data_IF_445855290955
#
_entry.id   IF_445855290955
#
_cell.length_a   1.000
_cell.length_b   1.000
_cell.length_c   1.000
_cell.angle_alpha   90.00
_cell.angle_beta   90.00
_cell.angle_gamma   90.00
#
_symmetry.space_group_name_H-M   'P 1'
#
loop_
_entity.id
_entity.type
_entity.pdbx_description
1 polymer ?
#
# COMPACT_ATOMS: atom_id res chain seq x y z
N UNK A 1 25.07 23.13 37.96
CA UNK A 1 24.12 23.10 36.83
C UNK A 1 23.65 24.14 35.86
N UNK A 2 24.25 23.90 34.92
CA UNK A 2 23.84 24.54 33.60
C UNK A 2 24.59 23.89 32.38
N UNK A 3 23.63 22.94 31.91
CA UNK A 3 24.75 22.35 30.38
C UNK A 3 23.54 23.08 29.26
N UNK A 4 24.02 23.68 28.66
CA UNK A 4 23.77 24.43 27.56
C UNK A 4 24.21 23.37 26.09
N UNK A 5 23.34 22.63 25.93
CA UNK A 5 23.73 22.08 24.46
C UNK A 5 23.00 23.03 23.38
N UNK A 6 23.78 24.13 23.25
CA UNK A 6 23.37 25.15 22.07
C UNK A 6 23.65 24.60 21.09
N UNK A 7 22.45 23.72 20.27
CA UNK A 7 22.22 23.28 18.73
C UNK A 7 22.58 24.70 17.99
N UNK A 8 23.20 25.19 17.35
CA UNK A 8 23.57 26.47 16.42
C UNK A 8 22.24 26.29 15.39
N UNK A 9 21.70 27.19 14.96
CA UNK A 9 20.98 26.76 13.84
C UNK A 9 21.57 26.81 12.38
N UNK A 10 21.22 25.38 11.93
CA UNK A 10 22.49 25.52 10.46
C UNK A 10 21.73 26.55 9.60
N UNK A 11 22.98 27.25 9.34
CA UNK A 11 23.15 28.58 8.58
C UNK A 11 22.57 28.21 7.29
N UNK A 12 21.76 28.74 6.99
CA UNK A 12 21.04 29.55 5.91
C UNK A 12 22.21 28.93 4.76
N UNK A 13 22.40 28.33 3.35
CA UNK A 13 22.96 28.09 2.51
C UNK A 13 22.73 29.28 1.90
N UNK A 14 24.02 29.62 1.70
CA UNK A 14 24.25 30.63 1.02
C UNK A 14 24.02 30.64 -0.52
N UNK A 15 23.49 31.40 -1.20
CA UNK A 15 23.00 31.55 -2.27
C UNK A 15 24.11 30.69 -3.44
N UNK A 16 23.96 29.40 -3.56
CA UNK A 16 24.33 28.65 -4.64
C UNK A 16 24.63 28.95 -5.73
N UNK A 17 25.28 29.54 -7.01
CA UNK A 17 25.28 29.62 -8.62
C UNK A 17 24.93 28.51 -8.66
N UNK A 18 23.67 27.46 -8.94
CA UNK A 18 23.88 26.45 -9.46
C UNK A 18 22.42 25.28 -9.46
N UNK A 19 21.40 26.39 -9.85
CA UNK A 19 20.16 26.17 -10.49
C UNK A 19 20.15 25.46 -11.87
N UNK A 20 20.81 24.33 -11.61
CA UNK A 20 20.38 23.70 -12.52
C UNK A 20 19.44 23.79 -13.35
N UNK A 21 18.41 24.20 -14.62
CA UNK A 21 17.41 24.67 -15.15
C UNK A 21 15.80 23.87 -14.74
N UNK A 22 15.06 24.93 -13.33
CA UNK A 22 13.81 24.13 -13.65
C UNK A 22 13.17 24.29 -14.69
N UNK A 23 13.02 22.80 -14.88
CA UNK A 23 12.41 22.47 -15.94
C UNK A 23 11.16 23.71 -16.29
N UNK A 24 10.64 23.65 -17.84
CA UNK A 24 9.58 24.91 -18.50
C UNK A 24 8.90 24.38 -17.74
N UNK A 25 8.61 23.03 -17.82
CA UNK A 25 6.96 22.65 -17.18
C UNK A 25 6.78 22.34 -15.91
N UNK A 26 7.95 22.75 -15.33
CA UNK A 26 7.85 23.11 -13.54
C UNK A 26 6.81 23.62 -13.05
N UNK A 27 5.78 23.17 -13.29
CA UNK A 27 4.64 24.03 -11.99
C UNK A 27 5.48 24.37 -10.58
N UNK A 28 5.82 25.73 -10.40
CA UNK A 28 5.83 25.98 -9.20
C UNK A 28 4.72 26.67 -8.26
N UNK A 29 4.11 25.79 -7.79
CA UNK A 29 2.51 25.77 -7.45
C UNK A 29 2.81 25.31 -5.96
N UNK A 30 2.91 26.51 -4.95
CA UNK A 30 3.36 26.34 -3.05
C UNK A 30 1.36 26.29 -2.68
N UNK A 31 0.86 25.11 -2.58
CA UNK A 31 -0.30 24.74 -1.20
C UNK A 31 -0.03 24.78 0.28
N UNK A 32 -1.19 25.60 0.47
CA UNK A 32 -1.14 25.44 1.71
C UNK A 32 -2.04 24.54 2.52
N UNK A 33 -1.60 23.80 3.10
CA UNK A 33 -1.95 22.84 3.82
C UNK A 33 -3.28 23.34 5.12
N UNK A 34 -4.38 23.22 5.00
CA UNK A 34 -5.48 23.21 5.93
C UNK A 34 -5.32 22.13 6.85
N UNK A 35 -5.13 22.11 7.87
CA UNK A 35 -5.15 21.52 9.50
C UNK A 35 -6.65 20.78 9.25
N UNK A 36 -6.57 19.81 9.46
CA UNK A 36 -7.92 19.14 9.99
C UNK A 36 -8.82 18.34 8.61
N UNK A 37 -7.80 19.03 7.69
CA UNK A 37 -8.35 18.52 5.94
C UNK A 37 -7.78 17.67 5.68
N UNK A 38 -6.26 16.91 6.03
CA UNK A 38 -5.88 15.74 4.97
C UNK A 38 -6.13 14.76 5.94
N UNK A 39 -6.41 13.89 4.63
CA UNK A 39 -6.07 12.33 4.94
C UNK A 39 -4.95 11.35 4.18
N UNK A 40 -5.02 9.90 4.61
CA UNK A 40 -4.35 9.23 4.83
C UNK A 40 -3.30 8.98 3.66
N UNK A 41 -3.35 9.97 2.27
CA UNK A 41 -2.71 9.91 0.82
C UNK A 41 -2.79 11.07 0.90
N UNK A 42 -3.45 11.96 1.38
CA UNK A 42 -3.81 13.55 0.42
C UNK A 42 -3.69 14.77 1.47
N UNK A 43 -3.04 15.79 0.91
CA UNK A 43 -2.96 17.03 1.71
C UNK A 43 -4.15 17.68 1.58
N UNK A 44 -5.05 18.50 2.37
CA UNK A 44 -6.26 18.92 2.22
C UNK A 44 -5.42 20.50 2.30
N UNK A 45 -6.11 21.54 1.18
CA UNK A 45 -5.51 22.74 1.10
C UNK A 45 -6.56 23.69 1.58
N UNK A 46 -6.24 24.39 1.53
CA UNK A 46 -6.75 26.30 1.96
C UNK A 46 -7.62 26.76 0.10
N UNK A 47 -7.10 26.50 -0.65
CA UNK A 47 -8.19 26.45 -2.16
C UNK A 47 -9.05 25.13 -2.45
N UNK A 48 -8.74 24.29 -1.53
CA UNK A 48 -10.02 23.15 -1.58
C UNK A 48 -9.75 22.21 -2.73
N UNK A 49 -8.24 22.29 -2.89
CA UNK A 49 -7.68 21.16 -3.61
C UNK A 49 -7.24 19.96 -2.55
N UNK A 50 -7.04 19.07 -3.10
CA UNK A 50 -5.92 17.78 -2.80
C UNK A 50 -5.40 17.23 -3.66
N UNK A 51 -4.14 17.25 -2.50
CA UNK A 51 -3.04 16.88 -3.21
C UNK A 51 -2.47 15.59 -2.55
N UNK A 52 -2.14 14.45 -3.57
CA UNK A 52 -1.46 13.52 -3.11
C UNK A 52 -0.25 14.00 -2.52
N UNK A 53 0.06 13.12 -1.46
CA UNK A 53 1.12 13.38 -0.46
C UNK A 53 2.25 12.48 -0.69
N UNK A 54 2.25 11.76 -1.88
CA UNK A 54 3.91 10.63 -2.94
C UNK A 54 4.25 12.14 -4.02
N UNK A 55 3.25 12.43 -3.72
CA UNK A 55 4.17 13.90 -5.16
C UNK A 55 4.65 15.07 -4.79
N UNK A 56 4.30 15.66 -3.37
CA UNK A 56 4.33 16.35 -2.84
C UNK A 56 5.18 16.22 -1.08
N UNK A 57 5.87 17.34 -0.96
CA UNK A 57 6.93 17.98 -0.18
C UNK A 57 5.86 18.73 1.19
N UNK A 58 5.88 18.14 2.10
CA UNK A 58 5.92 19.30 3.18
C UNK A 58 6.65 20.35 3.61
N UNK A 59 6.57 21.07 3.66
CA UNK A 59 7.84 22.11 4.00
C UNK A 59 7.29 23.43 5.51
N UNK A 60 7.97 23.19 6.45
CA UNK A 60 7.63 24.69 7.21
C UNK A 60 8.21 25.74 6.73
N UNK A 61 7.04 26.76 6.45
CA UNK A 61 8.08 27.94 6.60
C UNK A 61 7.57 29.18 7.75
N UNK A 62 8.74 29.86 8.15
CA UNK A 62 7.92 31.08 8.64
C UNK A 62 6.96 31.80 8.61
N UNK A 63 6.04 31.99 9.49
CA UNK A 63 4.81 32.98 8.83
C UNK A 63 5.53 34.61 8.17
N UNK A 64 6.27 34.95 8.69
CA UNK A 64 7.32 36.26 8.33
C UNK A 64 7.34 35.82 6.47
N UNK A 65 7.68 35.03 6.47
CA UNK A 65 8.25 34.66 4.77
C UNK A 65 6.98 34.39 3.94
N UNK A 66 6.14 33.25 4.77
CA UNK A 66 4.65 32.96 4.01
C UNK A 66 3.78 34.40 3.58
N UNK A 67 4.00 35.90 4.73
CA UNK A 67 3.52 36.87 4.58
C UNK A 67 4.18 37.54 3.01
N UNK A 68 5.12 37.61 2.90
CA UNK A 68 6.22 38.15 1.74
C UNK A 68 5.83 37.84 0.47
N UNK A 69 5.58 36.00 0.49
CA UNK A 69 5.17 35.88 -0.75
C UNK A 69 3.52 35.87 -1.10
N UNK A 70 2.75 36.12 -0.20
CA UNK A 70 2.00 36.56 0.00
C UNK A 70 1.95 38.52 -0.30
N UNK A 71 2.40 39.23 -0.14
CA UNK A 71 2.62 40.32 -0.60
C UNK A 71 3.24 40.42 -1.56
N UNK A 72 4.33 40.39 -1.90
CA UNK A 72 5.19 40.36 -2.70
C UNK A 72 5.24 39.91 -4.23
N UNK A 73 4.54 38.58 -3.85
CA UNK A 73 4.52 37.58 -5.59
C UNK A 73 5.23 36.21 -4.99
N UNK A 74 5.45 35.31 -6.22
CA UNK A 74 6.26 34.37 -5.80
C UNK A 74 7.61 34.53 -5.57
N UNK A 75 7.98 33.79 -4.15
CA UNK A 75 9.36 33.96 -4.25
C UNK A 75 10.66 32.66 -4.14
N UNK A 76 11.78 32.94 -4.84
CA UNK A 76 12.34 31.65 -4.24
C UNK A 76 13.13 31.06 -3.46
N UNK A 77 12.37 30.05 -2.54
CA UNK A 77 12.50 29.57 -1.51
C UNK A 77 13.73 28.30 -1.89
N UNK A 78 14.96 28.22 -1.37
CA UNK A 78 15.66 27.14 -1.65
C UNK A 78 15.44 26.19 -0.34
N UNK A 79 15.42 24.58 -0.89
CA UNK A 79 15.41 23.29 -0.05
C UNK A 79 16.79 23.09 -0.44
N UNK A 80 17.18 22.74 1.52
CA UNK A 80 17.91 22.04 1.79
C UNK A 80 18.39 20.84 1.16
N UNK A 81 18.89 20.26 -0.51
CA UNK A 81 19.07 18.92 -0.76
C UNK A 81 19.29 17.40 0.30
N UNK A 82 19.36 17.60 1.53
CA UNK A 82 19.84 16.41 1.98
C UNK A 82 18.04 16.16 2.83
N UNK A 83 17.57 17.45 3.42
CA UNK A 83 16.38 17.03 3.85
C UNK A 83 15.30 16.59 2.72
N UNK A 84 15.16 17.11 1.61
CA UNK A 84 14.49 16.54 0.28
C UNK A 84 14.82 15.10 0.02
N UNK A 85 16.36 14.79 -0.06
CA UNK A 85 16.80 13.44 -0.11
C UNK A 85 16.31 12.59 1.51
N UNK A 86 16.22 12.57 2.75
CA UNK A 86 16.01 12.12 3.97
C UNK A 86 14.73 12.14 4.11
N UNK A 87 13.58 12.97 3.18
CA UNK A 87 12.62 12.62 2.77
C UNK A 87 11.85 11.99 2.28
N UNK A 88 12.75 11.62 0.62
CA UNK A 88 12.45 10.79 -0.42
C UNK A 88 12.31 9.17 -0.07
N UNK A 89 13.52 9.19 0.99
CA UNK A 89 13.78 7.98 1.53
C UNK A 89 13.18 7.28 2.48
N UNK A 90 12.35 8.33 3.50
CA UNK A 90 11.64 7.58 4.67
C UNK A 90 10.32 7.39 3.55
N UNK A 91 9.48 7.77 2.30
CA UNK A 91 8.53 7.82 1.93
C UNK A 91 8.68 6.51 0.81
N UNK A 92 10.13 6.21 0.63
CA UNK A 92 10.21 4.69 0.21
C UNK A 92 10.17 3.53 0.99
N UNK A 93 11.15 4.03 1.72
CA UNK A 93 11.12 2.99 3.04
C UNK A 93 9.43 2.70 3.43
N UNK A 94 8.51 3.64 3.58
CA UNK A 94 7.46 3.34 3.66
C UNK A 94 6.31 2.28 2.95
N UNK A 95 6.69 2.44 1.66
CA UNK A 95 6.28 2.02 0.42
C UNK A 95 6.46 1.00 0.28
N UNK A 96 7.87 0.90 0.28
CA UNK A 96 8.40 -1.16 0.57
C UNK A 96 8.02 -1.76 1.53
N UNK A 97 7.46 -1.06 2.82
CA UNK A 97 7.24 -2.12 3.79
C UNK A 97 5.24 -2.46 3.77
N UNK A 98 4.74 -1.17 2.77
CA UNK A 98 3.27 -1.69 2.53
C UNK A 98 3.68 -2.72 1.29
N UNK A 99 4.14 -2.68 0.25
CA UNK A 99 4.58 -3.33 -0.71
C UNK A 99 4.62 -4.61 -0.27
N UNK A 100 5.86 -5.03 0.67
CA UNK A 100 6.29 -6.18 1.38
C UNK A 100 4.68 -6.58 2.34
N UNK A 101 3.80 -5.96 2.88
CA UNK A 101 3.00 -6.51 3.90
C UNK A 101 1.87 -6.63 2.99
N UNK A 102 1.35 -5.97 2.03
CA UNK A 102 0.42 -6.78 1.06
C UNK A 102 0.97 -7.98 0.03
N UNK A 103 2.66 -8.44 -0.31
CA UNK A 103 2.68 -9.40 -0.68
C UNK A 103 2.54 -10.63 -0.03
N UNK A 104 2.62 -10.05 1.35
CA UNK A 104 2.96 -11.40 2.19
C UNK A 104 1.24 -11.73 2.49
N UNK A 105 0.45 -10.87 2.73
CA UNK A 105 -0.87 -10.79 2.17
C UNK A 105 -2.08 -12.27 1.63
N UNK A 106 -1.43 -11.39 0.40
CA UNK A 106 -1.59 -12.12 -0.78
C UNK A 106 -1.09 -13.66 -1.05
N UNK A 107 -0.14 -13.81 -0.54
CA UNK A 107 0.90 -15.23 -0.39
C UNK A 107 -0.03 -15.79 0.70
N UNK A 108 -0.55 -15.53 2.05
CA UNK A 108 -0.59 -16.19 2.79
C UNK A 108 -2.39 -16.45 2.19
N UNK A 109 -2.95 -15.81 1.49
CA UNK A 109 -4.49 -16.00 0.98
C UNK A 109 -4.85 -17.11 -0.33
N UNK A 110 -3.16 -16.87 -0.92
CA UNK A 110 -3.27 -18.29 -1.98
C UNK A 110 -3.16 -19.64 -1.36
N UNK A 111 -1.99 -19.78 -0.38
CA UNK A 111 -1.74 -20.71 0.32
C UNK A 111 -3.23 -21.42 1.29
N UNK A 112 -3.80 -20.29 2.02
CA UNK A 112 -5.32 -20.96 2.43
C UNK A 112 -6.10 -21.31 1.96
N UNK A 113 -6.50 -20.80 0.07
CA UNK A 113 -7.10 -21.51 -0.65
C UNK A 113 -6.54 -22.99 -1.13
N UNK A 114 -5.23 -23.07 -1.44
CA UNK A 114 -4.69 -24.24 -1.62
C UNK A 114 -5.21 -25.75 -0.53
N UNK A 115 -5.00 -24.73 0.60
CA UNK A 115 -5.48 -26.10 1.64
C UNK A 115 -6.27 -26.40 1.97
N UNK A 116 -7.50 -25.47 1.72
CA UNK A 116 -9.08 -25.70 0.99
C UNK A 116 -9.30 -26.91 0.20
N UNK A 117 -8.78 -26.33 -0.93
CA UNK A 117 -8.42 -27.31 -2.52
C UNK A 117 -8.29 -28.72 -1.63
N UNK A 118 -7.11 -28.59 -1.56
CA UNK A 118 -6.59 -30.14 -0.97
C UNK A 118 -7.57 -31.08 -0.14
N UNK A 119 -8.16 -30.17 0.84
CA UNK A 119 -9.72 -30.63 1.60
C UNK A 119 -10.28 -31.26 0.87
N UNK A 120 -10.98 -30.32 -0.22
CA UNK A 120 -12.25 -30.83 -1.38
C UNK A 120 -11.63 -31.94 -2.32
N UNK A 121 -10.17 -32.25 -2.44
CA UNK A 121 -9.88 -33.65 -3.21
C UNK A 121 -9.84 -34.93 -1.75
N UNK A 122 -9.58 -34.92 -0.81
CA UNK A 122 -10.00 -35.92 -0.20
C UNK A 122 -11.29 -36.33 0.20
N UNK A 123 -12.17 -35.27 0.19
CA UNK A 123 -13.47 -35.50 0.21
C UNK A 123 -14.38 -35.99 -0.86
N UNK A 124 -13.62 -35.59 -1.85
CA UNK A 124 -14.36 -36.51 -3.05
C UNK A 124 -13.24 -38.13 -3.51
N UNK A 125 -12.37 -38.36 -2.94
CA UNK A 125 -11.98 -39.25 -2.90
C UNK A 125 -12.29 -40.26 -1.99
N UNK A 126 -13.40 -40.04 -0.70
CA UNK A 126 -14.06 -41.06 0.20
C UNK A 126 -15.57 -40.68 -0.57
N UNK A 127 -16.09 -39.75 -0.99
CA UNK A 127 -16.84 -40.40 -1.61
C UNK A 127 -17.08 -41.00 -3.16
N UNK A 128 -16.36 -41.12 -3.33
CA UNK A 128 -15.73 -42.44 -4.64
C UNK A 128 -15.57 -43.19 -4.34
N UNK A 129 -15.29 -43.54 -3.26
CA UNK A 129 -14.99 -44.67 -2.38
C UNK A 129 -16.75 -45.66 -1.63
N UNK A 130 -17.16 -44.74 -1.43
CA UNK A 130 -18.38 -44.81 -0.74
C UNK A 130 -19.11 -44.85 -2.03
N UNK A 131 -19.42 -44.15 -2.79
CA UNK A 131 -19.99 -44.54 -4.70
C UNK A 131 -19.64 -45.87 -4.90
N UNK A 132 -18.59 -46.54 -5.03
CA UNK A 132 -17.86 -47.74 -5.31
C UNK A 132 -18.48 -48.81 -4.51
N UNK A 133 -18.62 -48.82 -3.29
CA UNK A 133 -19.04 -50.02 -1.99
C UNK A 133 -20.91 -49.78 -2.04
N UNK A 134 -21.33 -48.62 -2.65
CA UNK A 134 -22.97 -48.85 -3.32
C UNK A 134 -23.13 -49.91 -4.35
N UNK A 135 -22.50 -49.47 -5.37
CA UNK A 135 -22.64 -50.15 -6.88
C UNK A 135 -21.71 -51.87 -5.98
N UNK A 136 -20.76 -51.85 -5.74
CA UNK A 136 -20.93 -53.45 -5.40
C UNK A 136 -22.45 -54.23 -4.81
N UNK A 137 -22.75 -53.37 -3.64
CA UNK A 137 -24.17 -53.83 -3.01
C UNK A 137 -25.51 -53.99 -4.04
N UNK A 138 -25.40 -52.86 -4.83
CA UNK A 138 -26.31 -53.23 -5.47
C UNK A 138 -26.29 -54.42 -7.00
N UNK A 139 -25.59 -54.61 -7.52
CA UNK A 139 -24.82 -55.76 -8.46
C UNK A 139 -24.61 -56.77 -7.56
N UNK A 140 -24.27 -57.09 -6.19
CA UNK A 140 -24.64 -58.49 -5.31
C UNK A 140 -26.16 -58.71 -5.18
N UNK A 141 -26.92 -57.29 -4.96
CA UNK A 141 -28.51 -57.33 -5.35
C UNK A 141 -29.27 -57.64 -6.50
N UNK A 142 -28.72 -57.61 -7.56
CA UNK A 142 -29.05 -57.34 -8.86
C UNK A 142 -28.65 -59.18 -9.28
N UNK A 143 -27.70 -59.53 -9.22
CA UNK A 143 -27.29 -61.09 -9.19
C UNK A 143 -28.38 -61.97 -8.19
N UNK A 144 -28.30 -61.46 -6.76
CA UNK A 144 -29.11 -62.33 -5.72
C UNK A 144 -30.59 -62.65 -7.04
N UNK A 145 -31.24 -61.52 -6.91
CA UNK A 145 -32.25 -61.50 -7.91
C UNK A 145 -32.65 -62.57 -9.03
N UNK A 146 -31.53 -62.16 -9.83
CA UNK A 146 -31.72 -62.61 -10.68
C UNK A 146 -31.78 -64.15 -10.79
N UNK A 147 -30.64 -64.84 -10.32
CA UNK A 147 -30.69 -66.31 -9.72
C UNK A 147 -31.84 -66.63 -8.85
N UNK A 148 -32.44 -66.08 -8.13
CA UNK A 148 -33.70 -66.20 -8.17
C UNK A 148 -35.01 -66.48 -8.86
N UNK A 149 -34.73 -65.25 -9.90
CA UNK A 149 -36.06 -65.36 -10.88
C UNK A 149 -35.64 -66.55 -12.14
N UNK A 150 -33.94 -66.64 -12.58
CA UNK A 150 -34.03 -67.88 -13.04
C UNK A 150 -34.36 -69.40 -12.55
N UNK A 151 -34.19 -69.43 -11.11
CA UNK A 151 -34.68 -70.70 -10.63
C UNK A 151 -36.50 -70.95 -10.53
N UNK A 152 -36.91 -70.61 -11.56
CA UNK A 152 -38.17 -70.94 -11.72
C UNK A 152 -38.94 -72.70 -11.96
N UNK A 153 -39.38 -73.02 -11.68
CA UNK A 153 -39.70 -74.73 -11.91
C UNK A 153 -40.23 -74.64 -13.06
#
# INVERSE_FOLDING_TARGET
MTTHDGKTPVTAPTVNEGTKHIAAHSVTTAYLAKHGDNTRHTYGTWSRKSIPQDDHITIIIPFEAAQAMFADGPQLVALNPECVAAQSAAVRKVREEEERRERAELRRRISDRITEEEGFEEQLADLDAQATVIYEQIDKKVNAVLETLGKKP
#
